data_IF_755562429213
#
_entry.id   IF_755562429213
#
_cell.length_a   1.000
_cell.length_b   1.000
_cell.length_c   1.000
_cell.angle_alpha   90.00
_cell.angle_beta   90.00
_cell.angle_gamma   90.00
#
_symmetry.space_group_name_H-M   'P 1'
#
loop_
_entity.id
_entity.type
_entity.pdbx_description
1 polymer ?
#
# COMPACT_ATOMS: atom_id res chain seq x y z
N UNK A 1 0.24 -23.46 3.23
CA UNK A 1 -0.03 -22.36 2.43
C UNK A 1 0.35 -20.76 2.44
N UNK A 2 1.29 -20.17 0.60
CA UNK A 2 1.55 -19.44 0.80
C UNK A 2 0.67 -18.27 1.08
N UNK A 3 0.86 -17.28 2.01
CA UNK A 3 -0.46 -16.32 2.04
C UNK A 3 -0.45 -15.11 1.37
N UNK A 4 0.70 -15.16 0.51
CA UNK A 4 0.81 -13.99 -0.80
C UNK A 4 0.05 -14.84 -2.14
N UNK A 5 -0.05 -16.18 -1.85
CA UNK A 5 -0.25 -17.06 -3.18
C UNK A 5 -1.65 -15.69 -3.69
N UNK A 6 -1.29 -15.14 -5.23
CA UNK A 6 -2.52 -14.86 -6.13
C UNK A 6 -2.92 -15.44 -6.48
N UNK A 7 -4.71 -15.69 -6.39
CA UNK A 7 -5.17 -15.75 -7.30
C UNK A 7 -5.25 -16.43 -8.56
N UNK A 8 -5.79 -17.02 -9.36
CA UNK A 8 -5.12 -17.78 -10.07
C UNK A 8 -5.35 -16.85 -11.81
N UNK A 9 -6.29 -16.11 -11.43
CA UNK A 9 -6.65 -15.18 -13.06
C UNK A 9 -5.73 -13.62 -12.30
N UNK A 10 -5.07 -13.86 -11.96
CA UNK A 10 -3.99 -12.39 -10.91
C UNK A 10 -3.19 -12.05 -12.40
N UNK A 11 -2.82 -10.83 -12.52
CA UNK A 11 -1.74 -10.38 -13.49
C UNK A 11 -0.65 -10.99 -13.18
N UNK A 12 0.81 -11.45 -13.80
CA UNK A 12 2.00 -11.46 -13.30
C UNK A 12 2.57 -10.55 -12.38
N UNK A 13 3.13 -11.11 -11.50
CA UNK A 13 4.13 -9.95 -10.31
C UNK A 13 4.96 -9.87 -10.53
N UNK A 14 6.02 -8.54 -9.98
CA UNK A 14 7.42 -8.54 -9.93
C UNK A 14 8.27 -9.81 -10.16
N UNK A 15 9.11 -10.29 -10.37
CA UNK A 15 9.80 -11.06 -10.32
C UNK A 15 10.75 -11.08 -9.41
N UNK A 16 10.89 -9.93 -8.82
CA UNK A 16 12.28 -9.53 -8.06
C UNK A 16 10.87 -10.07 -6.40
N UNK A 17 10.65 -11.31 -5.84
CA UNK A 17 10.17 -11.65 -4.30
C UNK A 17 11.13 -11.36 -3.29
N UNK A 18 10.64 -10.56 -2.31
CA UNK A 18 10.90 -11.04 -1.30
C UNK A 18 10.00 -11.07 0.17
N UNK A 19 10.66 -11.13 1.40
CA UNK A 19 9.64 -11.03 2.85
C UNK A 19 8.95 -10.09 3.02
N UNK A 20 8.16 -9.39 3.27
CA UNK A 20 7.32 -8.61 3.97
C UNK A 20 7.99 -8.04 4.99
N UNK A 21 8.51 -7.10 4.94
CA UNK A 21 9.29 -6.22 5.95
C UNK A 21 8.52 -5.53 6.80
N UNK A 22 6.92 -5.52 6.39
CA UNK A 22 6.36 -5.10 7.24
C UNK A 22 6.16 -3.15 6.97
N UNK A 23 6.13 -2.76 6.20
CA UNK A 23 6.34 -1.37 5.96
C UNK A 23 5.12 -0.54 5.76
N UNK A 24 4.20 -0.76 5.54
CA UNK A 24 2.97 -0.34 5.37
C UNK A 24 2.70 -0.16 4.39
N UNK A 25 3.44 0.32 3.10
CA UNK A 25 3.69 0.88 1.98
C UNK A 25 2.19 0.13 1.42
N UNK A 26 2.05 -1.08 1.22
CA UNK A 26 0.89 -1.53 0.46
C UNK A 26 -0.52 -1.12 1.28
N UNK A 27 -0.44 -0.29 2.44
CA UNK A 27 -2.05 -0.57 2.79
C UNK A 27 -1.93 0.88 2.56
N UNK A 28 -0.80 2.26 2.78
CA UNK A 28 -0.52 3.55 2.79
C UNK A 28 -0.59 3.95 1.26
N UNK A 29 0.12 3.47 0.59
CA UNK A 29 0.23 4.28 -0.51
C UNK A 29 -0.42 4.17 -1.48
N UNK A 30 -1.19 3.13 -2.67
CA UNK A 30 -1.75 2.42 -3.03
C UNK A 30 -2.96 3.02 -3.26
N UNK A 31 -4.33 3.17 -4.25
CA UNK A 31 -5.10 3.81 -4.16
C UNK A 31 -6.40 2.10 -3.75
N UNK A 32 -7.00 2.05 -3.52
CA UNK A 32 -7.63 0.68 -3.29
C UNK A 32 -9.28 0.94 -3.54
N UNK A 33 -9.72 0.94 -4.30
CA UNK A 33 -11.76 1.18 -5.15
C UNK A 33 -11.84 -0.04 -3.83
N UNK A 34 -11.79 -1.37 -4.10
CA UNK A 34 -12.89 -2.16 -3.05
C UNK A 34 -12.99 -1.77 -1.51
N UNK A 35 -11.82 -0.75 -1.11
CA UNK A 35 -11.65 -0.19 0.33
C UNK A 35 -12.11 1.12 0.34
N UNK A 36 -12.74 1.80 -0.94
CA UNK A 36 -12.84 3.10 -0.90
C UNK A 36 -11.49 3.79 -0.82
N UNK A 37 -10.18 3.38 -0.77
CA UNK A 37 -8.95 3.81 -0.28
C UNK A 37 -8.36 5.09 -1.47
N UNK A 38 -8.59 6.39 -1.14
CA UNK A 38 -7.57 7.16 -2.21
C UNK A 38 -6.13 6.78 -2.11
N UNK A 39 -5.24 7.52 -3.06
CA UNK A 39 -4.36 7.48 -3.11
C UNK A 39 -3.66 8.07 -2.21
N UNK A 40 -2.22 7.48 -1.76
CA UNK A 40 -1.69 8.20 -1.05
C UNK A 40 -2.21 8.37 0.73
N UNK A 41 -3.48 8.11 0.87
CA UNK A 41 -4.48 7.72 2.18
C UNK A 41 -4.08 6.08 2.87
N UNK A 42 -3.73 6.56 4.08
CA UNK A 42 -4.24 5.42 5.07
C UNK A 42 -4.63 4.71 5.55
N UNK A 43 -4.60 3.34 5.13
CA UNK A 43 -6.05 2.37 5.14
C UNK A 43 -6.64 2.29 6.45
N UNK A 44 -7.77 2.37 6.61
CA UNK A 44 -8.23 2.26 8.13
C UNK A 44 -8.20 1.04 9.04
N UNK A 45 -7.53 0.08 8.01
CA UNK A 45 -7.73 -1.60 8.55
C UNK A 45 -6.02 -1.28 8.85
N UNK A 46 -4.91 -0.83 8.58
CA UNK A 46 -3.62 0.04 8.95
C UNK A 46 -2.96 0.42 10.48
N UNK A 47 -2.77 -1.04 11.24
CA UNK A 47 -2.45 -0.60 12.76
C UNK A 47 -1.31 0.19 12.74
N UNK A 48 -0.25 1.14 13.83
CA UNK A 48 0.33 1.53 14.55
C UNK A 48 1.79 0.53 13.96
N UNK A 49 1.59 -0.09 14.16
CA UNK A 49 2.88 -1.56 13.84
C UNK A 49 3.02 -1.55 12.26
N UNK A 50 2.29 -0.91 11.37
CA UNK A 50 2.49 -0.98 9.69
C UNK A 50 1.95 -2.41 9.54
N UNK A 51 1.47 -2.98 10.10
CA UNK A 51 0.88 -4.30 9.60
C UNK A 51 -1.12 -4.38 9.28
N UNK A 52 -1.64 -4.70 8.96
CA UNK A 52 -2.97 -4.67 8.33
C UNK A 52 -3.80 -5.96 9.22
N UNK A 53 -4.98 -5.43 9.95
CA UNK A 53 -5.77 -5.55 11.10
C UNK A 53 -6.23 -6.70 10.17
N UNK A 54 -7.20 -6.54 9.21
CA UNK A 54 -7.67 -7.85 8.79
C UNK A 54 -6.88 -8.85 7.79
N UNK A 55 -5.78 -8.97 7.72
CA UNK A 55 -4.65 -9.60 7.14
C UNK A 55 -5.39 -10.61 6.10
N UNK A 56 -5.95 -11.81 7.18
CA UNK A 56 -6.89 -12.89 6.83
C UNK A 56 -8.13 -12.85 5.84
N UNK A 57 -8.28 -11.72 5.81
CA UNK A 57 -10.10 -11.51 5.43
C UNK A 57 -9.46 -9.99 4.00
N UNK A 58 -8.49 -10.01 3.67
CA UNK A 58 -8.09 -9.30 2.65
C UNK A 58 -8.55 -9.23 1.27
N UNK A 59 -9.54 -8.44 0.41
CA UNK A 59 -9.57 -8.23 -0.50
C UNK A 59 -8.81 -8.42 -1.65
N UNK A 60 -8.95 -9.43 -2.71
CA UNK A 60 -8.60 -9.86 -3.46
C UNK A 60 -7.24 -8.92 -4.28
N UNK A 61 -7.13 -8.05 -4.44
CA UNK A 61 -6.13 -6.74 -4.86
C UNK A 61 -5.64 -6.50 -3.81
N UNK A 62 -5.93 -6.63 -2.40
CA UNK A 62 -4.96 -6.54 -1.46
C UNK A 62 -3.93 -7.93 -1.48
N UNK A 63 -4.68 -9.07 -1.56
CA UNK A 63 -3.77 -10.36 -1.70
C UNK A 63 -2.78 -10.76 -3.20
N UNK A 64 -3.11 -9.79 -4.07
CA UNK A 64 -2.54 -10.07 -5.34
C UNK A 64 -1.35 -9.11 -4.96
N UNK A 65 -1.36 -7.89 -3.99
CA UNK A 65 0.01 -7.54 -3.80
C UNK A 65 0.86 -8.50 -3.10
N UNK A 66 1.95 -8.26 -3.91
CA UNK A 66 3.25 -9.35 -3.16
C UNK A 66 4.38 -8.36 -3.14
N UNK A 67 4.89 -8.48 -2.04
CA UNK A 67 6.72 -7.95 -1.58
C UNK A 67 7.49 -7.89 -2.30
N UNK A 68 7.69 -6.63 -2.60
CA UNK A 68 9.14 -6.81 -4.04
C UNK A 68 10.48 -6.33 -3.50
N UNK A 69 10.99 -5.58 -3.99
CA UNK A 69 12.64 -4.44 -3.86
C UNK A 69 11.93 -3.14 -3.29
N UNK A 70 10.61 -2.83 -3.72
CA UNK A 70 10.45 -1.62 -2.78
C UNK A 70 10.20 -1.54 -1.92
N UNK A 71 9.54 -2.85 -0.89
CA UNK A 71 9.21 -2.65 0.61
C UNK A 71 10.53 -2.68 1.39
N UNK A 72 11.72 -2.79 0.55
CA UNK A 72 12.80 -2.49 1.25
C UNK A 72 13.40 -1.14 1.39
N UNK A 73 13.24 -0.52 0.21
CA UNK A 73 13.60 0.89 0.16
C UNK A 73 12.92 1.89 0.74
N UNK A 74 11.54 1.49 1.03
CA UNK A 74 10.57 1.95 1.96
C UNK A 74 10.62 1.65 3.24
N UNK A 75 11.23 0.34 3.89
CA UNK A 75 11.10 -0.05 5.05
C UNK A 75 11.80 0.67 5.72
N UNK A 76 12.85 1.13 5.79
CA UNK A 76 14.18 2.29 6.46
C UNK A 76 13.41 3.53 6.62
N UNK A 77 12.71 3.97 6.37
CA UNK A 77 12.23 5.16 6.27
C UNK A 77 11.57 5.43 7.64
N UNK A 78 11.81 5.90 8.66
CA UNK A 78 11.12 6.58 9.81
C UNK A 78 9.90 6.59 9.84
N UNK A 79 9.41 7.48 8.93
CA UNK A 79 7.81 7.67 9.20
C UNK A 79 6.97 7.19 8.22
N UNK A 80 5.58 6.97 8.35
CA UNK A 80 4.59 6.22 7.41
C UNK A 80 4.28 7.22 6.22
N UNK A 81 4.10 8.43 6.51
CA UNK A 81 4.36 9.66 5.40
C UNK A 81 5.78 9.46 4.42
N UNK A 82 6.32 9.30 5.29
CA UNK A 82 8.17 9.32 4.50
C UNK A 82 7.70 7.89 3.66
N UNK A 83 8.04 6.82 3.95
CA UNK A 83 7.04 5.32 3.62
C UNK A 83 6.34 5.97 2.08
N UNK A 84 4.93 6.30 2.14
CA UNK A 84 4.66 6.70 0.88
C UNK A 84 4.88 7.55 -0.09
N UNK A 85 5.39 8.32 0.36
CA UNK A 85 6.16 9.57 -0.44
C UNK A 85 7.18 8.78 -1.22
N UNK A 86 8.06 7.79 -0.86
CA UNK A 86 9.09 7.21 -1.85
C UNK A 86 8.54 6.33 -2.35
N UNK A 87 7.16 6.02 -1.61
CA UNK A 87 6.53 4.81 -3.11
C UNK A 87 5.84 5.24 -4.11
N UNK A 88 5.01 6.88 -3.81
CA UNK A 88 4.96 7.34 -4.86
C UNK A 88 5.96 7.90 -6.05
N UNK A 89 7.13 8.39 -5.47
CA UNK A 89 8.04 8.79 -6.49
C UNK A 89 8.15 7.63 -6.88
N UNK A 90 8.77 6.52 -6.83
CA UNK A 90 8.69 5.00 -7.48
C UNK A 90 8.18 4.97 -8.52
N UNK A 91 6.79 4.84 -8.43
CA UNK A 91 5.69 4.45 -9.06
C UNK A 91 5.42 6.28 -10.21
N UNK A 92 6.49 7.05 -9.85
CA UNK A 92 5.82 8.28 -10.68
C UNK A 92 4.07 8.98 -10.25
N UNK A 93 3.62 8.44 -9.04
CA UNK A 93 2.32 8.93 -8.64
C UNK A 93 1.61 10.19 -7.90
N UNK A 94 3.06 10.85 -7.58
CA UNK A 94 3.35 12.21 -6.57
C UNK A 94 1.95 13.39 -6.99
N UNK A 95 2.04 13.59 -8.08
CA UNK A 95 0.92 14.67 -9.04
C UNK A 95 -0.27 13.99 -8.62
N UNK A 96 0.02 12.89 -8.95
CA UNK A 96 -1.86 12.07 -8.91
C UNK A 96 -2.32 11.86 -7.44
N UNK A 97 -1.24 11.63 -6.30
CA UNK A 97 -1.77 12.11 -5.03
C UNK A 97 -1.84 13.22 -4.00
N UNK A 98 -1.59 13.98 -4.75
CA UNK A 98 -1.65 15.34 -4.67
C UNK A 98 -2.83 16.28 -4.79
N UNK A 99 -3.36 15.59 -6.05
CA UNK A 99 -5.07 15.80 -6.37
C UNK A 99 -5.97 14.91 -5.83
N UNK A 100 -5.65 13.78 -5.31
CA UNK A 100 -6.85 12.79 -4.90
C UNK A 100 -6.99 13.49 -3.00
N UNK A 101 -6.15 14.37 -2.57
CA UNK A 101 -6.38 14.81 -1.10
C UNK A 101 -7.32 15.80 -1.40
N UNK A 102 -8.36 15.53 -1.65
CA UNK A 102 -9.66 16.88 -1.25
C UNK A 102 -9.02 17.20 0.23
N UNK A 103 -9.27 18.74 -0.09
CA UNK A 103 -9.09 19.56 1.64
C UNK A 103 -10.16 19.25 2.52
N UNK A 104 -10.14 18.31 3.48
CA UNK A 104 -11.35 17.89 4.54
C UNK A 104 -11.34 18.99 5.53
N UNK A 105 -10.86 19.89 5.24
CA UNK A 105 -10.97 21.16 6.11
C UNK A 105 -11.98 22.47 4.98
N UNK A 106 -13.21 22.41 4.54
CA UNK A 106 -13.82 23.64 4.48
C UNK A 106 -15.02 23.16 5.43
N UNK A 107 -14.64 25.17 6.55
CA UNK A 107 -16.02 25.09 7.45
C UNK A 107 -16.74 25.52 6.19
N UNK A 108 -18.04 24.85 6.61
CA UNK A 108 -19.42 25.34 6.24
C UNK A 108 -19.96 26.54 7.35
#
# INVERSE_FOLDING_TARGET
MDRFAAPPDSPPRSALIRDCTGCGACCAAPDIHALNKPLGVACAHLAADCRCQIYAARPSVCRNYQADWVCGEVAFLPTLEARVARFLEIYGLESAASSSRRPVDSPI
#
